data_IF_848270100166
#
_entry.id   IF_848270100166
#
_cell.length_a   1.000
_cell.length_b   1.000
_cell.length_c   1.000
_cell.angle_alpha   90.00
_cell.angle_beta   90.00
_cell.angle_gamma   90.00
#
_symmetry.space_group_name_H-M   'P 1'
#
loop_
_entity.id
_entity.type
_entity.pdbx_description
1 polymer ?
#
# COMPACT_ATOMS: atom_id res chain seq x y z
N UNK A 1 26.82 -12.67 -10.99
CA UNK A 1 26.46 -11.36 -11.72
C UNK A 1 26.28 -10.93 -10.46
N UNK A 2 26.82 -9.52 -10.51
CA UNK A 2 26.78 -8.33 -9.56
C UNK A 2 24.95 -8.16 -8.88
N UNK A 3 24.72 -8.63 -7.74
CA UNK A 3 23.70 -7.91 -6.90
C UNK A 3 23.99 -6.49 -7.36
N UNK A 4 22.69 -5.74 -8.14
CA UNK A 4 23.24 -4.29 -7.94
C UNK A 4 23.05 -3.76 -6.24
N UNK A 5 23.90 -3.06 -6.26
CA UNK A 5 24.35 -2.34 -5.03
C UNK A 5 23.04 -1.39 -4.31
N UNK A 6 21.79 -1.05 -4.94
CA UNK A 6 21.29 -0.23 -4.59
C UNK A 6 20.40 -0.79 -5.07
N UNK A 7 19.23 -1.53 -4.47
CA UNK A 7 17.67 -1.30 -5.14
C UNK A 7 17.02 -0.07 -5.98
N UNK A 8 16.70 0.19 -6.79
CA UNK A 8 15.89 1.12 -7.22
C UNK A 8 14.14 1.28 -6.70
N UNK A 9 14.06 1.96 -6.46
CA UNK A 9 12.37 2.43 -5.09
C UNK A 9 11.34 3.10 -5.66
N UNK A 10 12.14 2.75 -7.39
CA UNK A 10 11.06 3.93 -8.11
C UNK A 10 9.92 3.11 -9.03
N UNK A 11 8.85 3.42 -8.75
CA UNK A 11 7.33 2.65 -9.13
C UNK A 11 6.70 3.13 -9.96
N UNK A 12 6.41 2.66 -11.59
CA UNK A 12 5.19 3.10 -12.45
C UNK A 12 3.75 2.67 -11.97
N UNK A 13 3.21 3.03 -11.48
CA UNK A 13 1.71 2.83 -10.86
C UNK A 13 1.12 3.04 -11.72
N UNK A 14 0.35 2.56 -12.40
CA UNK A 14 -0.78 2.99 -12.87
C UNK A 14 -2.04 4.00 -12.42
N UNK A 15 -2.73 4.93 -12.94
CA UNK A 15 -3.93 5.78 -12.68
C UNK A 15 -4.55 4.95 -11.32
N UNK A 16 -4.90 3.60 -11.62
CA UNK A 16 -5.89 3.18 -10.59
C UNK A 16 -5.42 2.55 -9.51
N UNK A 17 -3.91 2.12 -9.45
CA UNK A 17 -3.02 1.75 -8.49
C UNK A 17 -2.58 2.60 -7.48
N UNK A 18 -2.54 4.05 -8.14
CA UNK A 18 -1.83 4.97 -7.48
C UNK A 18 -3.11 5.56 -6.63
N UNK A 19 -4.59 5.58 -7.10
CA UNK A 19 -5.60 6.14 -6.42
C UNK A 19 -5.98 5.19 -5.54
N UNK A 20 -5.97 4.16 -5.47
CA UNK A 20 -6.22 3.03 -4.56
C UNK A 20 -5.31 2.73 -3.27
N UNK A 21 -3.66 3.00 -3.68
CA UNK A 21 -2.68 2.92 -2.56
C UNK A 21 -2.70 4.77 -1.96
N UNK A 22 -4.02 5.42 -2.74
CA UNK A 22 -3.63 7.01 -2.00
C UNK A 22 -4.86 7.28 -0.86
N UNK A 23 -6.10 6.23 -1.52
CA UNK A 23 -7.28 5.87 -0.55
C UNK A 23 -7.01 4.88 0.66
N UNK A 24 -6.06 3.92 0.35
CA UNK A 24 -5.33 2.89 1.23
C UNK A 24 -4.37 4.28 2.87
N UNK A 25 -3.95 4.80 2.21
CA UNK A 25 -2.54 5.83 2.78
C UNK A 25 -3.82 6.52 3.40
N UNK A 26 -4.59 7.24 3.37
CA UNK A 26 -5.95 8.15 3.68
C UNK A 26 -6.47 7.74 4.68
N UNK A 27 -7.12 6.51 4.71
CA UNK A 27 -7.67 5.29 5.59
C UNK A 27 -6.66 4.85 6.93
N UNK A 28 -5.14 5.09 6.67
CA UNK A 28 -4.22 4.11 7.44
C UNK A 28 -3.88 5.67 8.32
N UNK A 29 -4.01 6.96 7.46
CA UNK A 29 -3.41 7.85 8.19
C UNK A 29 -4.79 8.45 9.23
N UNK A 30 -6.04 8.53 8.78
CA UNK A 30 -7.22 8.50 9.59
C UNK A 30 -6.85 7.78 10.94
N UNK A 31 -6.46 6.27 10.19
CA UNK A 31 -6.46 5.53 12.25
C UNK A 31 -5.38 5.71 13.07
N UNK A 32 -4.56 6.45 12.73
CA UNK A 32 -2.95 6.87 12.93
C UNK A 32 -3.20 8.21 13.59
N UNK A 33 -3.46 9.19 13.08
CA UNK A 33 -3.24 10.75 13.39
C UNK A 33 -4.07 10.90 14.81
N UNK A 34 -3.87 10.14 15.41
CA UNK A 34 -5.04 10.26 16.89
C UNK A 34 -3.65 10.05 17.85
N UNK A 35 -3.12 9.32 17.41
CA UNK A 35 -1.63 8.44 18.81
C UNK A 35 -0.49 9.17 18.40
N UNK A 36 0.17 9.85 19.17
CA UNK A 36 1.66 10.36 18.93
C UNK A 36 2.63 9.18 18.73
N UNK A 37 2.28 8.04 18.99
CA UNK A 37 2.98 6.89 19.30
C UNK A 37 3.54 6.56 17.31
N UNK A 38 2.24 6.87 16.53
CA UNK A 38 2.74 6.77 15.50
C UNK A 38 2.86 7.86 14.35
N UNK A 39 3.95 8.86 14.93
CA UNK A 39 4.58 10.21 14.11
C UNK A 39 5.40 9.44 13.30
N UNK A 40 6.25 8.99 12.91
CA UNK A 40 6.68 8.13 12.30
C UNK A 40 6.35 7.07 10.96
N UNK A 41 5.31 6.44 11.51
CA UNK A 41 4.05 5.94 10.60
C UNK A 41 3.46 7.00 9.71
N UNK A 42 2.74 8.23 10.45
CA UNK A 42 2.17 9.19 9.33
C UNK A 42 2.81 9.93 8.47
N UNK A 43 4.49 10.19 9.17
CA UNK A 43 4.96 11.09 8.27
C UNK A 43 5.41 10.16 7.03
N UNK A 44 6.08 8.81 7.44
CA UNK A 44 6.21 8.12 5.89
C UNK A 44 4.92 7.94 5.22
N UNK A 45 3.83 7.66 5.69
CA UNK A 45 2.28 7.06 4.62
C UNK A 45 1.84 8.85 4.38
N UNK A 46 1.86 10.12 4.57
CA UNK A 46 2.22 11.12 4.49
C UNK A 46 2.82 11.36 3.14
N UNK A 47 4.00 11.36 3.37
CA UNK A 47 4.64 11.70 2.10
C UNK A 47 4.65 10.27 1.18
N UNK A 48 4.88 9.30 1.03
CA UNK A 48 4.12 8.37 -0.21
C UNK A 48 2.54 8.68 -0.38
N UNK A 49 1.78 9.14 0.15
CA UNK A 49 0.52 9.84 -0.59
C UNK A 49 0.27 11.30 -1.18
N UNK A 50 1.31 11.79 -0.76
CA UNK A 50 1.51 13.35 -1.26
C UNK A 50 2.40 12.87 -2.85
N UNK A 51 3.28 11.98 -2.94
CA UNK A 51 3.96 11.48 -4.17
C UNK A 51 3.00 10.71 -4.93
N UNK A 52 1.90 9.40 -4.65
CA UNK A 52 1.13 9.24 -5.07
C UNK A 52 0.05 10.35 -6.02
N UNK A 53 -0.19 11.41 -5.18
CA UNK A 53 -1.00 12.26 -5.73
C UNK A 53 -0.17 13.67 -6.70
N UNK A 54 1.10 13.47 -7.24
CA UNK A 54 2.03 14.48 -8.04
C UNK A 54 1.74 14.20 -9.13
N UNK A 55 1.48 12.98 -9.49
CA UNK A 55 1.01 12.56 -10.86
C UNK A 55 2.25 12.25 -11.54
N UNK A 56 3.54 11.70 -10.92
CA UNK A 56 4.76 11.83 -12.12
C UNK A 56 4.24 10.68 -12.27
N UNK A 57 4.74 10.20 -13.22
CA UNK A 57 4.64 8.70 -14.04
C UNK A 57 5.92 7.71 -13.58
N UNK A 58 7.16 8.20 -12.54
CA UNK A 58 7.04 7.65 -11.66
C UNK A 58 7.85 7.85 -10.55
N UNK A 59 7.15 7.13 -9.39
CA UNK A 59 7.33 7.24 -7.76
C UNK A 59 8.54 6.54 -7.51
N UNK A 60 9.44 7.39 -6.99
CA UNK A 60 10.14 7.67 -5.82
C UNK A 60 9.84 6.85 -4.65
N UNK A 61 10.15 6.02 -4.07
CA UNK A 61 9.58 5.42 -2.37
C UNK A 61 11.19 5.43 -1.49
N UNK A 62 11.51 5.67 -0.55
CA UNK A 62 12.37 5.63 0.28
C UNK A 62 12.53 4.03 0.73
N UNK A 63 13.28 3.52 1.38
CA UNK A 63 13.59 2.16 1.86
C UNK A 63 12.44 1.90 3.17
N UNK A 64 12.28 2.78 3.32
CA UNK A 64 11.42 2.89 4.69
C UNK A 64 10.14 2.98 4.57
N UNK A 65 9.93 3.49 3.53
CA UNK A 65 8.38 3.69 3.16
C UNK A 65 7.79 2.99 2.26
N UNK A 66 8.92 2.38 1.31
CA UNK A 66 8.73 0.43 0.65
C UNK A 66 8.56 -0.17 1.55
N UNK A 67 8.99 -0.16 2.73
CA UNK A 67 9.18 -1.54 4.10
C UNK A 67 7.61 -1.21 4.60
N UNK A 68 7.53 -0.12 5.08
CA UNK A 68 6.13 0.12 5.81
C UNK A 68 5.07 0.18 5.11
N UNK A 69 4.95 0.41 3.97
CA UNK A 69 4.11 0.29 2.94
C UNK A 69 3.32 -1.28 2.72
N UNK A 70 4.92 -2.00 2.41
CA UNK A 70 4.60 -3.45 1.92
C UNK A 70 4.21 -4.30 3.20
N UNK A 71 4.52 -3.99 4.64
CA UNK A 71 4.26 -4.10 5.61
C UNK A 71 2.68 -4.52 6.35
N UNK A 72 1.77 -2.85 5.79
CA UNK A 72 0.58 -2.76 6.24
C UNK A 72 -0.01 -3.14 5.02
N UNK A 73 -0.08 -3.07 3.61
CA UNK A 73 -0.40 -4.01 2.78
C UNK A 73 -0.45 -5.41 2.73
N UNK A 74 0.27 -5.88 3.81
CA UNK A 74 -0.03 -7.94 3.65
C UNK A 74 -0.62 -7.57 5.05
N UNK A 75 -0.45 -7.15 5.97
CA UNK A 75 -1.28 -7.02 7.03
C UNK A 75 -3.09 -6.65 6.55
N UNK A 76 -2.92 -6.32 5.35
CA UNK A 76 -4.83 -5.68 5.05
C UNK A 76 -4.91 -6.83 4.49
N UNK A 77 -4.27 -7.63 3.80
CA UNK A 77 -4.70 -8.42 3.03
C UNK A 77 -5.32 -9.86 3.95
N UNK A 78 -4.75 -9.71 4.93
CA UNK A 78 -4.79 -10.66 5.85
C UNK A 78 -5.92 -10.41 6.62
N UNK A 79 -6.23 -9.14 6.42
CA UNK A 79 -7.51 -8.84 7.54
C UNK A 79 -8.78 -8.89 6.55
N UNK A 80 -8.93 -8.23 5.29
CA UNK A 80 -9.48 -8.68 4.28
C UNK A 80 -9.79 -10.54 3.83
N UNK A 81 -8.65 -11.02 3.92
CA UNK A 81 -8.90 -12.72 3.60
C UNK A 81 -9.72 -13.62 5.28
N UNK A 82 -9.37 -12.85 6.13
CA UNK A 82 -10.16 -13.27 7.46
C UNK A 82 -12.05 -12.51 7.35
N UNK A 83 -12.02 -11.28 6.85
CA UNK A 83 -13.31 -10.82 6.78
C UNK A 83 -14.21 -11.84 5.26
N UNK A 84 -13.79 -12.31 4.48
CA UNK A 84 -14.14 -13.00 3.46
C UNK A 84 -14.71 -14.42 3.96
N UNK A 85 -14.03 -15.10 5.04
CA UNK A 85 -14.29 -15.89 5.42
C UNK A 85 -15.83 -15.87 6.45
N UNK A 86 -16.02 -14.56 7.32
CA UNK A 86 -17.00 -14.30 7.93
C UNK A 86 -18.13 -13.49 7.32
N UNK A 87 -18.28 -13.16 5.99
CA UNK A 87 -19.20 -12.28 5.56
C UNK A 87 -20.40 -13.34 4.54
N UNK A 88 -21.44 -12.71 4.33
CA UNK A 88 -21.99 -12.78 3.14
C UNK A 88 -22.12 -12.53 2.18
N UNK A 89 -22.56 -13.23 1.29
CA UNK A 89 -22.05 -13.78 -0.32
C UNK A 89 -21.29 -12.09 -0.98
N UNK A 90 -22.25 -10.77 -0.50
CA UNK A 90 -22.24 -9.64 -0.71
C UNK A 90 -20.96 -9.27 -0.70
N UNK A 91 -20.60 -8.88 0.87
CA UNK A 91 -19.51 -8.80 1.86
C UNK A 91 -18.09 -9.49 1.24
N UNK A 92 -18.52 -11.43 0.75
CA UNK A 92 -17.02 -12.07 0.23
C UNK A 92 -16.83 -11.14 -1.33
N UNK A 93 -18.28 -10.85 -1.89
CA UNK A 93 -17.65 -10.31 -3.16
C UNK A 93 -16.92 -9.45 -3.78
N UNK A 94 -17.33 -8.46 -2.64
CA UNK A 94 -16.68 -6.93 -2.55
C UNK A 94 -15.08 -7.13 -2.35
N UNK A 95 -15.26 -7.77 -1.18
CA UNK A 95 -13.63 -7.58 -0.51
C UNK A 95 -12.42 -9.26 -1.57
N UNK A 96 -13.52 -9.90 -1.92
CA UNK A 96 -12.45 -10.86 -2.94
C UNK A 96 -11.74 -9.81 -4.22
N UNK A 97 -12.83 -8.66 -4.72
CA UNK A 97 -12.01 -7.52 -5.77
C UNK A 97 -11.14 -6.96 -5.43
N UNK A 98 -10.89 -5.98 -3.93
CA UNK A 98 -10.13 -5.68 -3.37
C UNK A 98 -9.07 -6.15 -3.30
N UNK A 99 -9.26 -7.58 -2.21
CA UNK A 99 -7.82 -8.48 -2.13
C UNK A 99 -7.16 -8.86 -2.96
N UNK A 100 -7.90 -8.77 -4.73
CA UNK A 100 -7.22 -9.18 -5.82
C UNK A 100 -6.45 -8.23 -6.07
N UNK A 101 -6.95 -6.79 -5.98
CA UNK A 101 -6.65 -5.59 -6.15
C UNK A 101 -4.85 -5.60 -5.53
N UNK A 102 -4.97 -5.40 -4.27
CA UNK A 102 -4.40 -5.05 -3.32
C UNK A 102 -2.49 -6.11 -3.61
N UNK A 103 -3.31 -7.55 -4.10
CA UNK A 103 -2.44 -8.68 -4.33
C UNK A 103 -1.90 -8.53 -5.37
N UNK A 104 -2.87 -7.62 -6.70
CA UNK A 104 -1.71 -7.80 -8.06
C UNK A 104 -0.97 -6.47 -7.34
N UNK A 105 -1.06 -5.32 -7.05
CA UNK A 105 -0.04 -4.86 -6.68
C UNK A 105 1.19 -4.93 -6.05
N UNK A 106 0.99 -5.74 -4.87
CA UNK A 106 2.07 -6.28 -3.97
C UNK A 106 2.69 -7.22 -4.72
N UNK A 107 2.56 -8.01 -5.87
CA UNK A 107 3.19 -9.33 -6.67
C UNK A 107 3.63 -8.33 -7.72
N UNK A 108 3.27 -7.35 -8.21
CA UNK A 108 3.70 -6.71 -9.45
C UNK A 108 5.07 -5.83 -9.22
N UNK A 109 5.05 -4.90 -7.72
CA UNK A 109 6.04 -3.98 -7.67
C UNK A 109 6.72 -4.33 -5.92
N UNK A 110 6.24 -5.24 -5.04
CA UNK A 110 6.61 -5.29 -4.07
C UNK A 110 7.35 -6.96 -3.64
N UNK A 111 7.07 -7.38 -4.82
CA UNK A 111 7.53 -9.06 -4.62
C UNK A 111 9.17 -9.19 -4.52
N UNK A 112 9.48 -9.31 -3.36
CA UNK A 112 11.42 -9.59 -3.06
C UNK A 112 11.60 -10.12 -3.56
#
# INVERSE_FOLDING_TARGET
MAKPLFKNYSYSFNKNEAKILSNFCRTLLKQMTADEKFYQDVRAFTSINEKLLSGEAEIKLTKEEKTKLTFRLKENLEVMKKQMKKGFFIRRWIYRSAHTQFSNILETYFKD
#
